data_IF_041598029650
#
_entry.id   IF_041598029650
#
_cell.length_a   1.000
_cell.length_b   1.000
_cell.length_c   1.000
_cell.angle_alpha   90.00
_cell.angle_beta   90.00
_cell.angle_gamma   90.00
#
_symmetry.space_group_name_H-M   'P 1'
#
loop_
_entity.id
_entity.type
_entity.pdbx_description
1 polymer ?
#
# COMPACT_ATOMS: atom_id res chain seq x y z
N UNK A 1 49.38 -66.58 -63.75
CA UNK A 1 49.73 -65.66 -65.40
C UNK A 1 49.38 -64.17 -64.32
N UNK A 2 50.26 -63.15 -63.89
CA UNK A 2 49.84 -61.68 -64.70
C UNK A 2 48.65 -61.32 -64.25
N UNK A 3 48.19 -60.37 -63.41
CA UNK A 3 48.88 -59.24 -62.91
C UNK A 3 48.01 -57.99 -64.20
N UNK A 4 46.95 -57.19 -63.58
CA UNK A 4 46.82 -56.15 -62.59
C UNK A 4 45.53 -55.21 -62.97
N UNK A 5 45.42 -54.05 -62.36
CA UNK A 5 44.81 -52.79 -62.62
C UNK A 5 43.59 -52.91 -61.91
N UNK A 6 43.03 -52.47 -60.63
CA UNK A 6 43.20 -51.13 -60.16
C UNK A 6 42.45 -49.99 -60.57
N UNK A 7 41.44 -49.57 -59.74
CA UNK A 7 40.51 -49.03 -60.58
C UNK A 7 39.37 -48.23 -59.29
N UNK A 8 39.72 -48.01 -57.97
CA UNK A 8 39.17 -46.81 -56.94
C UNK A 8 38.88 -46.39 -57.30
N UNK A 9 37.14 -46.47 -56.85
CA UNK A 9 36.64 -45.01 -56.92
C UNK A 9 35.44 -45.73 -55.15
N UNK A 10 36.07 -45.48 -54.27
CA UNK A 10 35.70 -45.37 -53.08
C UNK A 10 34.72 -43.67 -52.70
N UNK A 11 33.36 -43.96 -53.35
CA UNK A 11 32.42 -42.51 -53.03
C UNK A 11 31.96 -42.67 -51.48
N UNK A 12 33.42 -42.15 -51.03
CA UNK A 12 33.22 -42.13 -49.17
C UNK A 12 32.03 -41.05 -49.01
N UNK A 13 30.70 -41.46 -49.14
CA UNK A 13 29.87 -40.97 -47.86
C UNK A 13 30.40 -39.99 -46.89
N UNK A 14 30.88 -39.04 -46.93
CA UNK A 14 30.96 -38.09 -46.41
C UNK A 14 29.79 -37.32 -45.44
N UNK A 15 29.06 -38.17 -44.48
CA UNK A 15 27.84 -37.60 -43.24
C UNK A 15 29.26 -36.34 -42.61
N UNK A 16 28.71 -34.96 -42.53
CA UNK A 16 28.69 -34.04 -42.49
C UNK A 16 28.08 -34.38 -40.85
N UNK A 17 28.93 -34.50 -40.16
CA UNK A 17 28.39 -34.18 -38.33
C UNK A 17 28.19 -32.33 -38.19
N UNK A 18 27.22 -32.18 -38.51
CA UNK A 18 26.90 -31.02 -37.93
C UNK A 18 27.75 -30.21 -36.70
N UNK A 19 28.52 -29.07 -37.58
CA UNK A 19 29.31 -28.62 -36.09
C UNK A 19 28.68 -28.58 -34.99
N UNK A 20 28.54 -29.18 -33.55
CA UNK A 20 27.28 -28.33 -32.51
C UNK A 20 28.46 -26.76 -32.44
N UNK A 21 27.09 -25.70 -32.45
CA UNK A 21 27.27 -24.69 -32.45
C UNK A 21 27.76 -24.56 -30.78
N UNK A 22 29.14 -24.48 -30.31
CA UNK A 22 29.90 -24.64 -29.05
C UNK A 22 29.44 -23.04 -27.93
N UNK A 23 28.41 -23.35 -27.78
CA UNK A 23 28.18 -21.62 -27.32
C UNK A 23 29.15 -21.31 -25.76
N UNK A 24 29.51 -20.34 -26.24
CA UNK A 24 30.83 -19.15 -25.52
C UNK A 24 30.88 -19.69 -24.32
N UNK A 25 32.35 -20.07 -23.73
CA UNK A 25 32.47 -20.20 -22.27
C UNK A 25 32.25 -19.44 -21.33
N UNK A 26 31.56 -18.53 -21.39
CA UNK A 26 31.32 -17.57 -20.32
C UNK A 26 29.79 -17.82 -20.14
N UNK A 27 29.04 -18.39 -20.56
CA UNK A 27 27.49 -19.12 -20.92
C UNK A 27 27.34 -20.07 -19.95
N UNK A 28 28.53 -20.59 -19.83
CA UNK A 28 28.77 -22.39 -18.83
C UNK A 28 28.86 -21.67 -17.64
N UNK A 29 29.27 -20.60 -16.99
CA UNK A 29 29.99 -20.58 -15.59
C UNK A 29 27.97 -20.19 -14.96
N UNK A 30 27.81 -20.90 -13.44
CA UNK A 30 26.29 -21.36 -12.88
C UNK A 30 25.97 -19.57 -12.77
N UNK A 31 27.13 -19.58 -12.07
CA UNK A 31 26.83 -17.62 -11.28
C UNK A 31 26.11 -16.45 -12.70
N UNK A 32 26.70 -16.83 -14.02
CA UNK A 32 26.31 -15.71 -14.94
C UNK A 32 25.06 -15.86 -15.48
N UNK A 33 24.64 -17.63 -15.46
CA UNK A 33 22.97 -18.09 -15.62
C UNK A 33 22.11 -17.73 -14.76
N UNK A 34 22.47 -17.43 -13.37
CA UNK A 34 21.60 -17.56 -12.15
C UNK A 34 21.68 -15.98 -12.36
N UNK A 35 22.50 -14.83 -12.53
CA UNK A 35 22.46 -13.58 -12.72
C UNK A 35 21.47 -12.88 -13.64
N UNK A 36 21.68 -13.48 -14.81
CA UNK A 36 21.15 -13.20 -16.05
C UNK A 36 19.53 -13.44 -16.01
N UNK A 37 19.27 -14.47 -15.12
CA UNK A 37 17.85 -15.28 -14.92
C UNK A 37 17.50 -14.63 -13.91
N UNK A 38 18.11 -14.02 -12.81
CA UNK A 38 17.22 -13.08 -12.00
C UNK A 38 16.84 -11.59 -12.60
N UNK A 39 17.35 -11.34 -13.24
CA UNK A 39 17.76 -9.72 -13.86
C UNK A 39 16.54 -9.92 -14.67
N UNK A 40 16.56 -11.32 -15.98
CA UNK A 40 15.31 -11.20 -16.67
C UNK A 40 13.86 -11.10 -16.30
N UNK A 41 13.70 -11.94 -15.06
CA UNK A 41 12.70 -12.21 -14.39
C UNK A 41 12.26 -10.69 -13.76
N UNK A 42 13.31 -9.95 -12.72
CA UNK A 42 12.97 -8.51 -12.67
C UNK A 42 12.68 -7.79 -13.45
N UNK A 43 13.19 -7.82 -14.90
CA UNK A 43 13.32 -6.50 -15.79
C UNK A 43 11.19 -6.35 -16.59
N UNK A 44 10.21 -7.43 -16.30
CA UNK A 44 8.88 -6.49 -16.64
C UNK A 44 8.55 -5.70 -15.65
N UNK A 45 8.78 -6.18 -14.21
CA UNK A 45 8.30 -5.71 -13.09
C UNK A 45 9.07 -4.06 -12.93
N UNK A 46 10.52 -4.29 -13.38
CA UNK A 46 11.16 -2.84 -13.00
C UNK A 46 10.61 -1.71 -14.29
N UNK A 47 10.19 -1.95 -15.75
CA UNK A 47 10.58 -1.65 -16.33
C UNK A 47 8.46 -1.23 -16.35
N UNK A 48 8.11 -1.93 -16.18
CA UNK A 48 5.99 -1.52 -15.42
C UNK A 48 6.56 -0.19 -14.46
N UNK A 49 7.13 -0.54 -13.35
CA UNK A 49 7.41 0.80 -12.08
C UNK A 49 7.98 1.92 -12.81
N UNK A 50 8.88 1.32 -13.78
CA UNK A 50 9.58 2.50 -14.26
C UNK A 50 8.77 3.25 -15.14
N UNK A 51 8.21 2.74 -15.64
CA UNK A 51 6.83 3.49 -17.23
C UNK A 51 5.87 4.41 -16.35
N UNK A 52 5.40 3.85 -15.99
CA UNK A 52 3.85 3.94 -14.96
C UNK A 52 3.88 4.16 -13.62
N UNK A 53 4.85 4.69 -13.02
CA UNK A 53 5.28 5.16 -11.86
C UNK A 53 6.33 6.29 -12.10
N UNK A 54 7.43 6.17 -12.26
CA UNK A 54 8.17 6.84 -12.85
C UNK A 54 8.15 8.25 -13.90
N UNK A 55 8.11 7.82 -15.09
CA UNK A 55 7.83 8.93 -15.71
C UNK A 55 6.58 9.68 -15.15
N UNK A 56 4.96 9.25 -14.64
CA UNK A 56 4.26 10.22 -14.56
C UNK A 56 4.67 10.99 -13.19
N UNK A 57 5.26 10.18 -12.33
CA UNK A 57 6.19 10.77 -11.25
C UNK A 57 6.56 12.02 -11.67
N UNK A 58 8.12 11.77 -12.62
CA UNK A 58 9.08 13.08 -13.41
C UNK A 58 8.44 14.39 -13.79
N UNK A 59 7.60 13.67 -14.49
CA UNK A 59 6.21 14.92 -15.41
C UNK A 59 5.77 15.79 -14.05
N UNK A 60 5.18 14.86 -12.70
CA UNK A 60 4.53 15.73 -12.11
C UNK A 60 5.80 16.72 -11.10
N UNK A 61 6.94 16.25 -11.12
CA UNK A 61 7.92 17.03 -10.73
C UNK A 61 8.07 17.94 -12.08
N UNK A 62 8.55 17.87 -12.95
CA UNK A 62 8.49 18.89 -14.26
C UNK A 62 7.57 19.77 -14.11
N UNK A 63 6.07 19.54 -13.75
CA UNK A 63 5.25 20.50 -13.91
C UNK A 63 5.14 21.06 -12.60
N UNK A 64 5.35 20.72 -11.46
CA UNK A 64 5.63 21.64 -10.14
C UNK A 64 6.79 23.09 -10.45
N UNK A 65 7.78 22.45 -11.39
CA UNK A 65 8.67 23.42 -11.91
C UNK A 65 8.33 24.32 -12.73
N UNK A 66 6.93 24.38 -13.37
CA UNK A 66 6.56 25.20 -14.46
C UNK A 66 5.36 25.59 -14.61
N UNK A 67 5.23 26.67 -14.58
CA UNK A 67 3.75 28.01 -15.04
C UNK A 67 2.98 26.86 -16.20
N UNK A 68 2.39 25.58 -15.60
CA UNK A 68 1.82 24.79 -15.91
C UNK A 68 -0.05 24.89 -15.55
N UNK A 69 -1.14 25.38 -16.43
CA UNK A 69 -2.00 25.90 -16.42
C UNK A 69 -3.16 24.88 -16.98
N UNK A 70 -4.04 24.22 -16.41
CA UNK A 70 -5.10 23.75 -17.18
C UNK A 70 -6.16 24.90 -18.19
N UNK A 71 -5.36 24.65 -19.61
CA UNK A 71 -5.69 25.54 -20.35
C UNK A 71 -4.29 26.33 -20.94
N UNK A 72 -3.07 26.23 -21.00
CA UNK A 72 -2.40 26.96 -21.62
C UNK A 72 -1.50 25.99 -22.44
N UNK A 73 -1.53 26.40 -23.37
CA UNK A 73 -0.54 25.51 -24.57
C UNK A 73 0.77 24.99 -24.18
N UNK A 74 1.43 26.06 -23.66
CA UNK A 74 2.96 25.43 -22.95
C UNK A 74 3.31 26.09 -22.23
N UNK A 75 3.78 24.99 -21.13
CA UNK A 75 4.42 25.35 -19.85
C UNK A 75 5.34 25.81 -19.98
N UNK A 76 5.86 26.99 -18.89
CA UNK A 76 7.21 27.76 -18.93
C UNK A 76 7.66 27.35 -17.63
N UNK A 77 9.23 26.60 -17.70
CA UNK A 77 9.77 26.56 -16.49
C UNK A 77 10.10 27.91 -15.46
N UNK A 78 9.48 27.54 -14.50
CA UNK A 78 10.05 29.00 -13.47
C UNK A 78 10.54 28.76 -12.26
N UNK A 79 11.24 26.93 -12.25
CA UNK A 79 12.21 26.80 -11.06
C UNK A 79 11.26 26.56 -9.86
N UNK A 80 11.87 27.15 -9.19
CA UNK A 80 11.21 26.52 -7.28
C UNK A 80 9.91 27.85 -6.91
N UNK A 81 9.66 28.69 -7.77
CA UNK A 81 8.98 29.85 -7.42
C UNK A 81 7.52 29.37 -6.93
N UNK A 82 7.01 28.26 -7.84
CA UNK A 82 5.80 27.91 -7.25
C UNK A 82 5.92 27.02 -6.19
N UNK A 83 6.86 26.16 -5.57
CA UNK A 83 7.35 26.10 -4.32
C UNK A 83 7.20 26.72 -3.19
N UNK A 84 7.84 28.32 -3.52
CA UNK A 84 8.31 29.00 -2.69
C UNK A 84 6.59 29.79 -2.08
N UNK A 85 5.87 29.93 -3.24
CA UNK A 85 4.89 30.37 -3.26
C UNK A 85 3.61 29.56 -2.26
N UNK A 86 3.61 28.38 -2.63
CA UNK A 86 2.72 27.36 -1.55
C UNK A 86 3.01 26.95 -0.41
N UNK A 87 4.61 27.16 -0.06
CA UNK A 87 5.11 27.85 1.76
C UNK A 87 4.29 28.76 1.75
N UNK A 88 4.40 29.77 1.31
CA UNK A 88 3.58 30.93 1.83
C UNK A 88 2.44 31.27 1.80
N UNK A 89 1.57 30.13 1.29
CA UNK A 89 0.05 30.06 1.56
C UNK A 89 -0.75 29.74 2.93
N UNK A 90 -1.47 30.28 2.92
CA UNK A 90 -2.12 29.93 4.47
C UNK A 90 -3.10 28.54 4.43
N UNK A 91 -3.21 28.41 2.54
CA UNK A 91 -4.07 27.01 2.83
C UNK A 91 -3.33 25.91 2.62
N UNK A 92 -2.53 26.09 2.16
CA UNK A 92 -1.37 24.96 1.96
C UNK A 92 -0.81 24.72 3.66
N UNK A 93 -0.29 25.69 4.43
CA UNK A 93 0.00 25.77 6.20
C UNK A 93 -0.92 24.79 6.44
N UNK A 94 -2.54 25.23 6.01
CA UNK A 94 -3.12 24.56 6.88
C UNK A 94 -3.61 23.40 6.47
N UNK A 95 -3.45 22.63 5.38
CA UNK A 95 -3.53 21.61 4.78
C UNK A 95 -2.35 20.65 5.34
N UNK A 96 -1.37 21.27 5.33
CA UNK A 96 0.31 20.02 5.44
C UNK A 96 -0.04 20.13 7.48
N UNK A 97 -0.74 20.89 7.95
CA UNK A 97 -0.68 20.83 9.54
C UNK A 97 -2.02 19.82 9.78
N UNK A 98 -2.96 19.65 9.13
CA UNK A 98 -4.06 18.68 9.17
C UNK A 98 -3.49 17.44 8.36
N UNK A 99 -2.96 17.21 7.41
CA UNK A 99 -2.33 16.25 7.03
C UNK A 99 -1.69 15.52 7.81
N UNK A 100 -0.46 16.04 8.96
CA UNK A 100 0.31 15.70 9.67
C UNK A 100 -0.78 15.13 11.00
N UNK A 101 -1.38 16.24 11.11
CA UNK A 101 -2.30 15.38 12.65
C UNK A 101 -2.86 14.43 12.06
N UNK A 102 -3.98 14.24 10.83
CA UNK A 102 -4.31 13.45 10.61
C UNK A 102 -3.64 11.82 10.41
N UNK A 103 -2.16 12.10 9.49
CA UNK A 103 -1.91 10.54 9.43
C UNK A 103 -0.75 10.46 10.96
N UNK A 104 -0.15 11.19 11.63
CA UNK A 104 0.22 10.93 13.33
C UNK A 104 -0.45 10.11 13.65
N UNK A 105 -1.70 11.03 14.11
CA UNK A 105 -3.42 10.71 15.06
C UNK A 105 -3.63 9.35 14.41
N UNK A 106 -3.90 8.90 13.22
CA UNK A 106 -5.21 7.99 12.91
C UNK A 106 -3.73 6.86 12.79
N UNK A 107 -2.46 7.00 12.09
CA UNK A 107 -1.36 5.74 12.28
C UNK A 107 -1.24 5.63 13.68
N UNK A 108 -0.87 6.12 15.20
CA UNK A 108 -0.80 6.14 16.45
C UNK A 108 -1.94 5.12 16.67
N UNK A 109 -2.93 6.05 17.00
CA UNK A 109 -4.79 5.05 17.21
C UNK A 109 -4.51 4.03 16.53
N UNK A 110 -4.81 3.62 15.12
CA UNK A 110 -4.63 2.38 14.33
C UNK A 110 -4.10 1.04 14.58
N UNK A 111 -2.40 1.79 15.29
CA UNK A 111 -1.16 0.79 16.00
C UNK A 111 -1.63 0.29 17.16
N UNK A 112 -2.26 1.48 18.59
CA UNK A 112 -2.60 0.97 19.75
C UNK A 112 -3.89 -0.09 19.24
N UNK A 113 -5.03 0.27 19.08
CA UNK A 113 -6.59 -0.13 18.46
C UNK A 113 -6.30 -1.68 17.63
N UNK A 114 -5.25 -1.65 16.89
CA UNK A 114 -4.91 -2.76 16.11
C UNK A 114 -3.97 -3.73 17.27
N UNK A 115 -3.11 -3.51 17.77
CA UNK A 115 -2.24 -4.39 18.51
C UNK A 115 -2.72 -4.68 19.87
N UNK A 116 -3.58 -3.92 20.48
CA UNK A 116 -4.70 -4.58 21.10
C UNK A 116 -5.52 -5.18 20.81
N UNK A 117 -6.10 -4.90 19.64
CA UNK A 117 -7.00 -6.08 19.32
C UNK A 117 -6.73 -7.59 18.72
N UNK A 118 -5.13 -7.45 18.59
CA UNK A 118 -4.50 -8.69 17.78
C UNK A 118 -4.15 -9.33 19.54
N UNK A 119 -3.66 -8.74 20.47
CA UNK A 119 -3.75 -9.95 22.06
C UNK A 119 -5.22 -10.40 22.09
N UNK A 120 -6.26 -9.84 22.17
CA UNK A 120 -7.73 -10.06 22.23
C UNK A 120 -7.80 -10.88 21.46
N UNK A 121 -7.47 -11.11 20.30
CA UNK A 121 -7.95 -12.07 19.29
C UNK A 121 -6.97 -13.21 19.18
N UNK A 122 -5.65 -13.37 20.19
CA UNK A 122 -5.14 -14.53 20.37
C UNK A 122 -5.75 -14.95 21.38
N UNK A 123 -6.65 -14.63 22.42
CA UNK A 123 -6.95 -15.61 23.60
C UNK A 123 -7.90 -16.64 22.89
N UNK A 124 -7.88 -17.90 23.52
CA UNK A 124 -9.44 -18.54 22.81
C UNK A 124 -10.17 -18.00 23.99
N UNK A 125 -11.10 -18.03 23.12
CA UNK A 125 -12.76 -17.30 23.55
C UNK A 125 -14.28 -18.14 22.53
N UNK A 126 -15.01 -18.23 23.15
CA UNK A 126 -16.25 -18.99 22.39
C UNK A 126 -16.51 -17.59 22.10
N UNK A 127 -16.90 -17.65 20.61
CA UNK A 127 -17.40 -17.25 19.22
C UNK A 127 -16.42 -16.62 18.26
N UNK A 128 -14.93 -16.65 18.35
CA UNK A 128 -13.90 -15.96 18.35
C UNK A 128 -14.25 -15.63 16.63
N UNK A 129 -14.34 -17.07 16.22
CA UNK A 129 -14.48 -17.07 14.31
C UNK A 129 -15.74 -15.95 13.99
N UNK A 130 -16.69 -15.81 14.64
CA UNK A 130 -18.00 -15.05 14.24
C UNK A 130 -16.52 -13.00 14.80
N UNK A 131 -16.55 -13.12 15.91
CA UNK A 131 -16.16 -11.69 15.96
C UNK A 131 -15.02 -11.40 14.80
N UNK A 132 -13.64 -12.34 14.63
CA UNK A 132 -12.76 -12.00 13.67
C UNK A 132 -13.40 -11.80 12.24
N UNK A 133 -14.60 -12.39 11.86
CA UNK A 133 -15.69 -12.33 10.69
C UNK A 133 -16.03 -10.95 10.69
N UNK A 134 -16.77 -10.19 11.80
CA UNK A 134 -17.46 -9.21 11.99
C UNK A 134 -16.19 -7.86 11.97
N UNK A 135 -15.56 -8.51 12.58
CA UNK A 135 -14.14 -7.17 12.37
C UNK A 135 -13.20 -7.05 11.13
N UNK A 136 -13.88 -7.94 10.48
CA UNK A 136 -12.96 -7.83 8.58
C UNK A 136 -13.87 -6.93 8.10
N UNK A 137 -15.13 -6.64 8.24
CA UNK A 137 -16.35 -6.11 7.22
C UNK A 137 -16.41 -4.77 6.89
N UNK A 138 -15.55 -3.90 8.59
CA UNK A 138 -15.02 -2.31 7.90
C UNK A 138 -14.43 -2.47 7.24
N UNK A 139 -13.24 -3.39 6.51
CA UNK A 139 -12.44 -3.12 5.74
C UNK A 139 -13.22 -3.64 4.59
N UNK A 140 -13.69 -4.38 4.23
CA UNK A 140 -13.96 -4.98 2.95
C UNK A 140 -14.92 -4.31 1.93
N UNK A 141 -15.99 -3.39 3.29
CA UNK A 141 -16.65 -2.63 2.62
C UNK A 141 -16.48 -1.82 1.25
N UNK A 142 -16.88 -1.28 0.45
CA UNK A 142 -15.75 -0.25 -0.50
C UNK A 142 -15.87 0.79 -0.16
N UNK A 143 -14.87 1.34 -0.30
CA UNK A 143 -14.54 2.96 0.61
C UNK A 143 -15.50 4.10 0.24
N UNK A 144 -16.41 4.02 -1.02
CA UNK A 144 -17.20 4.96 -1.09
C UNK A 144 -18.50 4.65 -0.23
N UNK A 145 -18.81 3.93 -0.15
CA UNK A 145 -19.92 2.99 0.92
C UNK A 145 -20.06 3.31 1.87
N UNK A 146 -18.62 2.80 2.72
CA UNK A 146 -18.36 3.60 3.65
C UNK A 146 -18.21 5.20 4.44
N UNK A 147 -17.77 5.76 3.25
CA UNK A 147 -17.90 6.95 3.24
C UNK A 147 -19.25 7.79 3.68
N UNK A 148 -20.25 7.51 2.44
CA UNK A 148 -21.42 7.78 2.08
C UNK A 148 -22.58 7.34 3.66
N UNK A 149 -22.07 6.69 4.59
CA UNK A 149 -22.71 6.00 5.05
C UNK A 149 -22.69 6.38 6.29
N UNK A 150 -21.67 6.95 6.86
CA UNK A 150 -20.93 7.90 7.74
C UNK A 150 -20.94 9.46 7.79
N UNK A 151 -20.93 9.91 6.74
CA UNK A 151 -21.35 11.23 6.05
C UNK A 151 -23.08 11.31 6.23
N UNK A 152 -24.10 10.30 6.46
CA UNK A 152 -25.31 10.73 6.69
C UNK A 152 -24.96 10.15 8.76
N UNK A 153 -24.57 9.60 8.90
CA UNK A 153 -24.55 9.31 9.98
C UNK A 153 -23.98 10.81 10.79
N UNK A 154 -22.82 11.51 10.68
CA UNK A 154 -22.36 12.69 10.58
C UNK A 154 -23.12 13.59 10.46
N UNK A 155 -24.25 13.50 9.80
CA UNK A 155 -24.61 14.98 8.91
C UNK A 155 -25.46 16.29 10.41
N UNK A 156 -25.35 17.42 9.79
CA UNK A 156 -25.61 18.15 10.29
C UNK A 156 -27.09 18.31 11.05
N UNK A 157 -28.30 17.97 10.57
CA UNK A 157 -29.58 17.64 10.57
C UNK A 157 -30.34 16.47 11.08
N UNK A 158 -30.01 15.52 10.57
CA UNK A 158 -30.34 14.25 10.34
C UNK A 158 -28.89 13.41 11.03
N UNK A 159 -28.78 13.63 11.68
CA UNK A 159 -27.41 12.85 12.33
C UNK A 159 -27.95 11.89 13.44
N UNK A 160 -27.63 10.76 12.97
CA UNK A 160 -28.46 9.41 14.07
C UNK A 160 -27.31 9.63 15.62
N UNK A 161 -25.82 9.78 15.28
CA UNK A 161 -25.04 10.09 16.47
C UNK A 161 -25.69 11.28 17.35
N UNK A 162 -26.18 12.57 16.89
CA UNK A 162 -26.61 13.35 17.54
C UNK A 162 -27.31 12.72 18.02
N UNK A 163 -28.75 12.38 17.73
CA UNK A 163 -29.67 11.84 18.32
C UNK A 163 -29.73 10.83 19.41
N UNK A 164 -28.69 10.07 19.23
CA UNK A 164 -27.98 9.40 20.51
C UNK A 164 -27.75 9.68 22.00
N UNK A 165 -26.89 10.85 21.36
CA UNK A 165 -25.96 11.30 22.23
C UNK A 165 -27.15 12.33 22.72
N UNK A 166 -28.05 12.90 22.12
CA UNK A 166 -29.07 13.81 22.99
C UNK A 166 -30.12 13.11 24.08
N UNK A 167 -29.95 12.00 23.23
CA UNK A 167 -31.30 11.16 24.26
C UNK A 167 -30.50 10.71 25.68
N UNK A 168 -29.22 10.44 25.40
CA UNK A 168 -27.79 10.41 26.95
C UNK A 168 -27.78 11.99 27.34
N UNK A 169 -28.55 12.98 27.24
CA UNK A 169 -28.18 14.03 27.08
C UNK A 169 -26.29 14.25 27.25
N UNK A 170 -25.96 13.82 26.75
CA UNK A 170 -24.35 14.70 26.58
C UNK A 170 -24.21 15.55 25.62
N UNK A 171 -25.05 15.84 24.70
CA UNK A 171 -24.83 17.31 23.98
C UNK A 171 -26.32 17.85 24.13
N UNK A 172 -26.34 19.14 23.43
CA UNK A 172 -27.33 20.63 23.84
C UNK A 172 -28.71 19.90 23.14
N UNK A 173 -29.58 20.19 22.68
CA UNK A 173 -30.92 20.24 21.87
C UNK A 173 -30.49 20.68 20.82
N UNK A 174 -31.04 20.56 19.21
CA UNK A 174 -31.01 20.94 17.93
C UNK A 174 -31.47 22.07 18.09
N UNK A 175 -30.36 22.91 17.37
CA UNK A 175 -30.61 24.72 17.40
C UNK A 175 -29.54 25.05 18.27
N UNK A 176 -28.96 24.73 19.35
CA UNK A 176 -28.09 25.18 20.81
C UNK A 176 -26.87 25.23 20.14
N UNK A 177 -25.88 26.12 20.52
CA UNK A 177 -24.31 25.75 20.78
C UNK A 177 -24.05 24.62 21.16
N UNK A 178 -24.65 23.42 22.24
CA UNK A 178 -23.86 22.38 22.31
C UNK A 178 -24.60 21.07 20.94
N UNK A 179 -25.11 21.56 20.03
CA UNK A 179 -25.38 21.00 18.98
C UNK A 179 -24.12 20.78 18.10
N UNK A 180 -23.39 19.53 18.00
CA UNK A 180 -22.33 19.25 17.20
C UNK A 180 -22.45 19.18 15.87
N UNK A 181 -21.87 20.09 14.78
CA UNK A 181 -22.00 19.82 13.80
C UNK A 181 -20.49 19.74 13.19
N UNK A 182 -20.41 18.25 13.24
CA UNK A 182 -18.85 17.41 13.03
C UNK A 182 -18.51 17.50 11.50
N UNK A 183 -18.71 17.55 10.31
CA UNK A 183 -18.20 17.95 9.40
C UNK A 183 -18.19 19.37 8.73
N UNK A 184 -18.58 20.62 9.99
CA UNK A 184 -18.66 21.45 9.39
C UNK A 184 -18.03 22.57 10.65
N UNK A 185 -17.44 21.78 11.52
CA UNK A 185 -16.83 22.63 12.41
C UNK A 185 -14.95 22.00 11.91
N UNK A 186 -13.90 22.70 12.32
CA UNK A 186 -12.69 22.04 11.67
C UNK A 186 -11.87 21.15 12.16
N UNK A 187 -12.42 21.21 13.69
CA UNK A 187 -11.91 20.67 14.67
C UNK A 187 -12.78 19.05 14.72
N UNK A 188 -14.11 19.41 14.57
CA UNK A 188 -14.67 18.34 14.61
C UNK A 188 -14.60 16.85 13.06
N UNK A 189 -14.62 18.21 11.53
CA UNK A 189 -14.11 17.17 10.65
C UNK A 189 -12.95 17.14 10.70
N UNK A 190 -11.55 17.33 11.15
CA UNK A 190 -10.65 16.69 11.17
C UNK A 190 -10.45 14.65 11.82
N UNK A 191 -11.36 15.66 13.22
CA UNK A 191 -11.31 14.16 14.06
C UNK A 191 -12.71 13.41 13.52
N UNK A 192 -13.93 13.29 13.28
CA UNK A 192 -14.50 12.69 12.56
C UNK A 192 -13.85 11.84 11.26
N UNK A 193 -13.56 12.50 9.93
CA UNK A 193 -12.76 11.81 9.32
C UNK A 193 -11.04 10.74 9.50
N UNK A 194 -10.39 11.32 10.87
CA UNK A 194 -9.61 10.44 11.68
C UNK A 194 -10.20 9.52 11.81
N UNK A 195 -11.31 9.17 12.68
CA UNK A 195 -11.91 8.26 13.14
C UNK A 195 -12.48 7.02 12.09
N UNK A 196 -13.59 7.99 11.38
CA UNK A 196 -14.03 6.86 9.98
C UNK A 196 -12.85 5.65 9.18
N UNK A 197 -11.49 7.31 9.14
CA UNK A 197 -9.81 6.38 9.00
C UNK A 197 -9.33 4.89 9.29
N UNK A 198 -9.61 5.64 11.14
CA UNK A 198 -9.40 4.74 11.73
C UNK A 198 -10.53 3.22 11.81
N UNK A 199 -11.77 3.73 12.73
CA UNK A 199 -12.65 2.18 12.47
C UNK A 199 -12.36 1.36 11.18
N UNK A 200 -11.97 1.75 10.18
CA UNK A 200 -12.07 0.72 8.66
C UNK A 200 -10.55 0.45 8.87
N UNK A 201 -9.82 0.86 9.04
CA UNK A 201 -8.29 0.08 9.04
C UNK A 201 -7.95 -0.71 10.23
N UNK A 202 -7.89 -0.33 11.31
CA UNK A 202 -7.32 -0.80 12.14
C UNK A 202 -7.74 -2.46 12.47
N UNK A 203 -8.95 -3.24 12.57
CA UNK A 203 -9.37 -4.45 12.33
C UNK A 203 -8.36 -5.62 11.06
N UNK A 204 -8.41 -4.86 10.06
CA UNK A 204 -7.47 -5.54 8.70
C UNK A 204 -5.83 -5.69 9.85
N UNK A 205 -5.47 -4.06 10.07
CA UNK A 205 -4.44 -4.46 11.15
C UNK A 205 -3.55 -5.27 12.16
N UNK A 206 -4.86 -5.39 12.45
CA UNK A 206 -4.99 -6.56 14.15
C UNK A 206 -4.70 -7.83 13.53
N UNK A 207 -5.31 -8.16 12.47
CA UNK A 207 -5.43 -9.62 11.60
C UNK A 207 -4.19 -9.95 11.44
N UNK A 208 -3.31 -9.05 10.16
CA UNK A 208 -2.01 -8.95 10.00
C UNK A 208 -1.29 -9.20 11.57
N UNK A 209 -0.88 -8.22 12.15
CA UNK A 209 -0.44 -8.67 13.40
C UNK A 209 -0.92 -9.48 13.99
N UNK A 210 -1.57 -9.84 13.99
CA UNK A 210 -2.01 -11.48 14.94
C UNK A 210 -1.10 -12.64 14.04
N UNK A 211 -1.56 -12.47 12.45
CA UNK A 211 -1.08 -13.82 11.87
C UNK A 211 0.43 -14.00 11.78
N UNK A 212 1.41 -12.83 11.65
CA UNK A 212 2.97 -12.53 12.01
C UNK A 212 3.08 -13.10 14.02
N UNK A 213 2.46 -12.53 14.78
CA UNK A 213 2.66 -13.17 15.88
C UNK A 213 2.27 -14.64 16.65
N UNK A 214 1.59 -15.21 15.07
CA UNK A 214 1.19 -16.35 15.42
C UNK A 214 2.37 -17.44 14.30
N UNK A 215 3.20 -16.82 13.81
CA UNK A 215 4.04 -17.61 12.84
C UNK A 215 5.68 -17.50 14.01
N UNK A 216 5.53 -17.19 15.05
CA UNK A 216 6.36 -16.89 15.88
C UNK A 216 6.54 -18.26 16.49
N UNK A 217 7.90 -19.33 15.97
CA UNK A 217 8.02 -20.62 17.35
C UNK A 217 7.32 -20.34 18.16
N UNK A 218 7.10 -21.90 18.79
CA UNK A 218 6.32 -21.75 20.45
C UNK A 218 7.96 -21.96 21.08
N UNK A 219 9.08 -22.38 20.57
CA UNK A 219 10.17 -22.33 21.17
C UNK A 219 10.81 -21.29 21.87
N UNK A 220 10.78 -19.93 20.96
CA UNK A 220 11.26 -18.75 21.61
C UNK A 220 10.39 -18.10 22.37
N UNK A 221 8.91 -18.54 22.42
CA UNK A 221 8.05 -17.71 23.76
C UNK A 221 8.05 -18.58 24.79
N UNK A 222 8.89 -20.20 25.01
CA UNK A 222 9.16 -20.96 25.71
C UNK A 222 10.20 -20.33 26.52
N UNK A 223 11.26 -19.71 25.61
CA UNK A 223 12.66 -19.68 26.41
C UNK A 223 12.43 -18.28 27.21
N UNK A 224 11.77 -17.44 26.62
CA UNK A 224 11.46 -16.10 27.47
C UNK A 224 10.88 -16.09 28.40
N UNK A 225 9.61 -17.32 28.52
CA UNK A 225 9.27 -17.58 29.94
C UNK A 225 9.66 -18.27 31.08
N UNK A 226 11.45 -19.46 30.59
CA UNK A 226 12.31 -19.68 31.47
C UNK A 226 12.83 -18.60 32.02
N UNK A 227 12.99 -17.69 31.43
CA UNK A 227 14.05 -16.68 31.08
C UNK A 227 13.39 -14.90 32.32
N UNK A 228 12.01 -15.22 32.67
CA UNK A 228 11.19 -14.62 33.01
C UNK A 228 10.63 -13.30 32.74
N UNK A 229 10.73 -13.69 31.50
CA UNK A 229 10.30 -11.97 30.93
C UNK A 229 8.66 -12.66 30.34
#
# INVERSE_FOLDING_TARGET
>A
MSAGDNGERRAALAIGVPAARVAPRWWRSIAVRRFVFGYSLLTPAVLYVGLLVGVPFLFSLYLALSDASVGAPIARFVGIDNLLAALESSTFRVALRNSLVFTLGAGIAKSVLGTTLAFLLMQRFRGRKVVRALLVMPFTIPIAVSALGWKWMLDSQFSVINWALGRLHLIGAYGTDGWPVWLGQPALALASVMFVNVWRSFPFGAIVLMAGLTSVPPEVIDAAKVDGA
#
